data_IF_824934975635
#
_entry.id   IF_824934975635
#
_cell.length_a   1.000
_cell.length_b   1.000
_cell.length_c   1.000
_cell.angle_alpha   90.00
_cell.angle_beta   90.00
_cell.angle_gamma   90.00
#
_symmetry.space_group_name_H-M   'P 1'
#
loop_
_entity.id
_entity.type
_entity.pdbx_description
1 polymer ?
#
# COMPACT_ATOMS: atom_id res chain seq x y z
N UNK A 1 -14.92 -1.68 12.35
CA UNK A 1 -14.04 0.11 12.63
C UNK A 1 -14.06 0.62 11.14
N UNK A 2 -13.94 1.49 10.67
CA UNK A 2 -13.77 2.29 9.78
C UNK A 2 -12.82 3.65 10.17
N UNK A 3 -11.46 4.23 9.54
CA UNK A 3 -10.68 5.09 10.02
C UNK A 3 -10.08 5.70 8.99
N UNK A 4 -10.12 7.13 8.57
CA UNK A 4 -9.56 7.52 7.17
C UNK A 4 -7.77 8.01 8.29
N UNK A 5 -7.33 7.79 6.98
CA UNK A 5 -5.56 7.82 7.78
C UNK A 5 -4.49 8.61 6.22
N UNK A 6 -3.78 9.13 7.07
CA UNK A 6 -3.20 10.24 5.86
C UNK A 6 -1.42 9.61 6.21
N UNK A 7 -0.75 8.75 5.34
CA UNK A 7 0.57 8.28 5.43
C UNK A 7 1.34 9.12 4.99
N UNK A 8 3.01 9.22 4.95
CA UNK A 8 4.17 9.84 4.38
C UNK A 8 5.07 8.99 4.77
N UNK A 9 5.94 8.94 3.83
CA UNK A 9 7.03 7.89 4.13
C UNK A 9 6.66 6.66 3.83
N UNK A 10 6.91 5.49 4.70
CA UNK A 10 7.21 4.04 4.55
C UNK A 10 6.65 3.36 6.10
N UNK A 11 5.90 2.35 5.56
CA UNK A 11 5.30 1.35 6.80
C UNK A 11 6.47 0.69 7.01
N UNK A 12 7.16 0.51 8.15
CA UNK A 12 8.40 -0.99 8.48
C UNK A 12 7.84 -1.82 9.36
N UNK A 13 7.74 -2.93 8.76
CA UNK A 13 7.84 -4.04 9.72
C UNK A 13 8.50 -4.55 10.26
N UNK A 14 8.58 -4.99 12.11
CA UNK A 14 9.40 -5.18 12.71
C UNK A 14 9.29 -7.07 13.16
N UNK A 15 10.07 -7.74 13.48
CA UNK A 15 10.02 -9.14 14.31
C UNK A 15 9.63 -8.45 15.85
N UNK A 16 9.57 -9.73 16.52
CA UNK A 16 9.76 -9.48 17.75
C UNK A 16 11.11 -9.03 18.40
N UNK A 17 12.36 -9.22 17.37
CA UNK A 17 13.35 -9.02 17.99
C UNK A 17 13.81 -7.54 17.42
N UNK A 18 12.75 -6.94 16.76
CA UNK A 18 13.25 -5.69 16.74
C UNK A 18 14.01 -5.28 14.93
N UNK A 19 13.56 -6.93 14.01
CA UNK A 19 14.53 -6.39 12.91
C UNK A 19 13.54 -6.03 11.73
N UNK A 20 13.83 -5.72 10.97
CA UNK A 20 12.79 -4.86 10.03
C UNK A 20 13.08 -6.91 9.21
N UNK A 21 11.32 -6.88 9.22
CA UNK A 21 10.95 -8.05 8.23
C UNK A 21 10.16 -7.65 6.88
N UNK A 22 10.24 -6.43 6.55
CA UNK A 22 9.66 -5.66 5.34
C UNK A 22 9.10 -4.37 5.46
N UNK A 23 8.79 -3.66 4.31
CA UNK A 23 8.66 -2.32 4.04
C UNK A 23 7.40 -2.41 3.34
N UNK A 24 6.09 -1.32 3.17
CA UNK A 24 5.62 -1.05 2.59
C UNK A 24 5.91 0.65 1.95
N UNK A 25 6.05 1.53 0.53
CA UNK A 25 5.73 2.51 0.54
C UNK A 25 4.80 2.85 -0.45
N UNK A 26 4.68 4.26 -0.75
CA UNK A 26 3.39 4.28 -2.27
C UNK A 26 3.74 3.62 -3.14
N UNK A 27 4.78 3.24 -3.23
CA UNK A 27 4.77 2.18 -4.88
C UNK A 27 4.39 1.31 -4.47
N UNK A 28 4.65 0.69 -3.34
CA UNK A 28 3.95 -0.90 -3.03
C UNK A 28 2.50 -1.13 -3.16
N UNK A 29 2.02 0.05 -2.30
CA UNK A 29 0.38 0.29 -2.38
C UNK A 29 -0.12 0.37 -3.54
N UNK A 30 0.53 1.29 -4.12
CA UNK A 30 0.16 1.38 -5.61
C UNK A 30 -0.06 0.24 -6.50
N UNK A 31 1.38 -0.70 -6.14
CA UNK A 31 1.20 -2.01 -7.06
C UNK A 31 0.16 -2.92 -6.23
N UNK A 32 -0.08 -2.49 -5.55
CA UNK A 32 -1.22 -3.75 -4.33
C UNK A 32 -2.61 -3.40 -5.43
N UNK A 33 -2.79 -2.08 -5.46
CA UNK A 33 -4.22 -1.63 -5.82
C UNK A 33 -4.10 -1.94 -7.01
N UNK A 34 -3.20 -1.53 -8.20
CA UNK A 34 -3.38 -1.81 -9.60
C UNK A 34 -3.39 -3.87 -9.84
N UNK A 35 -2.30 -4.47 -9.42
CA UNK A 35 -3.02 -5.76 -9.05
C UNK A 35 -4.47 -6.20 -9.03
N UNK A 36 -4.63 -5.91 -7.85
CA UNK A 36 -6.32 -6.12 -7.50
C UNK A 36 -7.27 -6.09 -8.27
N UNK A 37 -7.30 -4.48 -8.54
CA UNK A 37 -7.82 -3.92 -9.88
C UNK A 37 -8.36 -4.79 -11.19
N UNK A 38 -6.81 -5.29 -12.07
CA UNK A 38 -6.74 -6.10 -13.07
C UNK A 38 -6.91 -7.47 -13.00
N UNK A 39 -7.38 -8.32 -11.36
CA UNK A 39 -7.33 -9.45 -11.09
C UNK A 39 -9.45 -9.61 -11.45
N UNK A 40 -9.81 -8.73 -10.64
CA UNK A 40 -11.13 -8.24 -10.80
C UNK A 40 -11.91 -7.59 -12.04
N UNK A 41 -11.26 -7.04 -12.64
CA UNK A 41 -11.70 -6.77 -14.13
C UNK A 41 -12.20 -5.23 -13.76
N UNK A 42 -11.87 -4.81 -12.29
CA UNK A 42 -12.37 -3.02 -12.13
C UNK A 42 -10.86 -1.93 -12.93
N UNK A 43 -11.43 -0.82 -13.44
CA UNK A 43 -10.81 -0.01 -13.87
C UNK A 43 -10.16 0.41 -12.48
N UNK A 44 -8.83 1.46 -12.82
CA UNK A 44 -7.98 2.05 -12.28
C UNK A 44 -8.29 3.07 -12.03
N UNK A 45 -8.30 3.90 -11.19
CA UNK A 45 -8.62 5.51 -11.20
C UNK A 45 -6.80 6.25 -11.32
N UNK A 46 -6.57 6.07 -12.41
CA UNK A 46 -4.90 6.86 -12.16
C UNK A 46 -5.03 8.41 -12.20
N UNK A 47 -6.42 8.83 -12.56
CA UNK A 47 -6.22 10.62 -12.51
C UNK A 47 -6.20 10.79 -10.77
N UNK A 48 -6.34 9.97 -9.50
CA UNK A 48 -5.92 10.24 -8.32
C UNK A 48 -4.60 9.99 -7.63
N UNK A 49 -3.74 9.47 -8.67
CA UNK A 49 -2.29 9.39 -8.74
C UNK A 49 -1.56 10.20 -8.74
N UNK A 50 -1.07 11.14 -7.82
CA UNK A 50 0.11 12.13 -8.53
C UNK A 50 1.80 11.66 -7.73
#
# INVERSE_FOLDING_TARGET
MVALFILSGSLQYFDEENQIVGQDDVYTVLEKYQKYCLQHGIPARDDLIY
#
